data_IF_795065663604
#
_entry.id   IF_795065663604
#
_cell.length_a   1.000
_cell.length_b   1.000
_cell.length_c   1.000
_cell.angle_alpha   90.00
_cell.angle_beta   90.00
_cell.angle_gamma   90.00
#
_symmetry.space_group_name_H-M   'P 1'
#
loop_
_entity.id
_entity.type
_entity.pdbx_description
1 polymer ?
#
# COMPACT_ATOMS: atom_id res chain seq x y z
N UNK A 1 18.00 -9.88 -17.29
CA UNK A 1 16.54 -10.07 -18.10
C UNK A 1 15.83 -8.08 -18.39
N UNK A 2 15.74 -7.98 -19.63
CA UNK A 2 15.28 -5.96 -19.64
C UNK A 2 14.08 -6.07 -19.96
N UNK A 3 13.11 -5.14 -19.10
CA UNK A 3 11.63 -4.68 -19.83
C UNK A 3 11.60 -3.64 -20.21
N UNK A 4 11.56 -3.98 -21.49
CA UNK A 4 12.05 -2.64 -22.47
C UNK A 4 11.32 -1.37 -22.19
N UNK A 5 11.32 -0.38 -22.66
CA UNK A 5 10.27 0.74 -22.43
C UNK A 5 9.23 0.92 -24.05
N UNK A 6 8.41 0.81 -24.11
CA UNK A 6 7.37 0.98 -24.55
C UNK A 6 6.15 1.22 -23.97
N UNK A 7 5.42 1.74 -24.67
CA UNK A 7 4.28 2.25 -23.64
C UNK A 7 2.88 1.30 -22.69
N UNK A 8 3.62 -0.48 -22.97
CA UNK A 8 3.36 -1.18 -21.77
C UNK A 8 4.48 -1.14 -20.93
N UNK A 9 4.85 -0.80 -20.62
CA UNK A 9 6.54 -0.88 -19.89
C UNK A 9 5.88 0.36 -18.26
N UNK A 10 5.22 1.04 -18.44
CA UNK A 10 5.27 2.45 -17.83
C UNK A 10 4.07 1.66 -16.80
N UNK A 11 3.47 0.51 -17.03
CA UNK A 11 2.54 0.16 -15.93
C UNK A 11 3.38 -0.10 -14.43
N UNK A 12 4.60 -0.17 -14.42
CA UNK A 12 5.48 -1.35 -13.42
C UNK A 12 6.74 -0.06 -12.58
N UNK A 13 6.70 1.29 -13.55
CA UNK A 13 7.85 1.55 -13.46
C UNK A 13 7.32 3.31 -12.58
N UNK A 14 8.12 4.17 -11.58
CA UNK A 14 7.91 5.34 -11.34
C UNK A 14 7.21 6.33 -12.12
N UNK A 15 7.35 6.41 -13.37
CA UNK A 15 7.15 7.18 -14.61
C UNK A 15 5.64 6.99 -14.98
N UNK A 16 4.97 6.19 -14.67
CA UNK A 16 3.65 5.98 -14.74
C UNK A 16 2.63 6.87 -14.50
N UNK A 17 1.76 7.44 -15.52
CA UNK A 17 1.00 8.44 -15.28
C UNK A 17 0.35 8.23 -14.10
N UNK A 18 -0.41 7.51 -13.72
CA UNK A 18 -1.11 7.55 -12.42
C UNK A 18 -0.21 7.61 -11.69
N UNK A 19 0.26 7.52 -11.21
CA UNK A 19 2.18 7.81 -10.55
C UNK A 19 2.33 8.90 -9.56
N UNK A 20 2.53 9.43 -11.41
CA UNK A 20 2.92 10.60 -11.02
C UNK A 20 1.96 12.04 -11.07
N UNK A 21 0.70 11.53 -10.96
CA UNK A 21 -0.58 12.42 -10.85
C UNK A 21 -0.78 11.99 -9.21
N UNK A 22 -0.41 11.03 -8.42
CA UNK A 22 -0.58 10.94 -7.10
C UNK A 22 0.72 11.51 -6.17
N UNK A 23 1.97 11.38 -7.02
CA UNK A 23 2.98 12.07 -6.65
C UNK A 23 3.17 13.78 -6.62
N UNK A 24 1.92 14.44 -7.66
CA UNK A 24 2.16 16.06 -7.98
C UNK A 24 1.24 15.94 -7.22
N UNK A 25 0.07 15.24 -6.58
CA UNK A 25 -0.95 15.67 -5.39
C UNK A 25 -0.28 15.63 -4.14
N UNK A 26 0.13 15.02 -3.47
CA UNK A 26 0.84 14.41 -2.47
C UNK A 26 2.19 16.01 -2.14
N UNK A 27 2.70 16.10 -3.22
CA UNK A 27 3.46 17.95 -3.22
C UNK A 27 2.88 18.63 -3.01
N UNK A 28 1.79 19.27 -4.16
CA UNK A 28 1.24 20.23 -4.22
C UNK A 28 0.23 20.69 -2.96
N UNK A 29 -1.09 19.09 -2.25
CA UNK A 29 -1.74 19.47 -1.84
C UNK A 29 -2.02 18.72 0.03
N UNK A 30 -0.55 17.92 -0.08
CA UNK A 30 0.00 17.63 1.63
C UNK A 30 1.00 18.32 1.94
N UNK A 31 1.52 19.04 1.21
CA UNK A 31 3.08 19.93 1.23
C UNK A 31 4.12 18.87 1.37
N UNK A 32 3.97 18.09 0.84
CA UNK A 32 5.21 16.39 1.10
C UNK A 32 5.92 16.75 -0.18
N UNK A 33 7.33 16.48 0.65
CA UNK A 33 8.50 16.16 -0.66
C UNK A 33 8.35 14.26 -0.81
N UNK A 34 8.24 14.10 -2.27
CA UNK A 34 8.32 12.81 -2.53
C UNK A 34 9.30 11.91 -3.44
N UNK A 35 9.62 10.56 -2.78
CA UNK A 35 11.00 10.03 -3.10
C UNK A 35 9.79 8.80 -3.63
N UNK A 36 9.95 8.69 -5.50
CA UNK A 36 9.97 7.56 -6.24
C UNK A 36 11.00 6.96 -6.05
N UNK A 37 10.91 5.60 -5.92
CA UNK A 37 12.09 4.56 -6.69
C UNK A 37 11.32 3.71 -7.80
N UNK A 38 12.50 2.99 -8.47
CA UNK A 38 11.83 1.90 -8.95
C UNK A 38 13.21 0.50 -8.12
N UNK A 39 12.11 -0.23 -8.27
CA UNK A 39 12.75 -1.41 -7.65
C UNK A 39 13.70 -2.31 -8.62
N UNK A 40 14.31 -2.90 -8.22
CA UNK A 40 15.49 -3.91 -8.41
C UNK A 40 14.81 -4.83 -9.51
N UNK A 41 15.24 -4.48 -10.70
CA UNK A 41 14.65 -5.05 -12.39
C UNK A 41 13.09 -4.56 -12.92
N UNK A 42 13.22 -3.60 -12.03
CA UNK A 42 11.89 -2.27 -13.01
C UNK A 42 12.84 -0.90 -13.46
N UNK A 43 12.16 -0.29 -14.47
CA UNK A 43 12.22 0.81 -14.35
C UNK A 43 13.73 0.60 -15.47
N UNK A 44 14.46 2.08 -14.40
CA UNK A 44 16.35 2.18 -14.81
C UNK A 44 16.71 1.37 -13.41
N UNK A 45 16.43 0.23 -12.98
CA UNK A 45 17.32 -0.25 -11.91
C UNK A 45 17.37 -1.74 -12.31
N UNK A 46 18.66 -2.08 -12.35
CA UNK A 46 19.19 -3.23 -12.31
C UNK A 46 19.06 -4.37 -11.29
N UNK A 47 19.11 -5.84 -11.89
CA UNK A 47 18.73 -6.63 -11.50
C UNK A 47 17.68 -7.54 -11.12
N UNK A 48 17.29 -8.17 -10.55
CA UNK A 48 15.93 -9.30 -10.75
C UNK A 48 15.27 -8.89 -9.84
N UNK A 49 14.17 -8.72 -9.23
CA UNK A 49 12.99 -9.30 -8.22
C UNK A 49 12.66 -10.24 -7.75
N UNK A 50 13.40 -10.11 -6.19
CA UNK A 50 12.62 -10.84 -4.80
C UNK A 50 12.14 -10.34 -4.38
N UNK A 51 11.29 -11.13 -2.79
CA UNK A 51 10.77 -10.53 -1.78
C UNK A 51 11.66 -9.76 -1.16
N UNK A 52 12.82 -10.50 -0.51
CA UNK A 52 13.99 -9.82 -0.51
C UNK A 52 14.17 -8.54 -0.51
N UNK A 53 14.70 -8.54 -1.95
CA UNK A 53 15.53 -7.68 -2.90
C UNK A 53 14.57 -6.96 -3.00
N UNK A 54 13.52 -6.39 -3.37
CA UNK A 54 12.37 -5.16 -3.11
C UNK A 54 12.08 -4.40 -1.88
N UNK A 55 12.44 -5.29 -0.69
CA UNK A 55 12.43 -4.86 0.90
C UNK A 55 13.23 -4.11 1.19
N UNK A 56 14.50 -4.99 0.43
CA UNK A 56 16.28 -4.38 1.15
C UNK A 56 16.44 -3.30 -0.41
N UNK A 57 16.05 -3.37 -1.23
CA UNK A 57 15.03 -1.87 -2.21
C UNK A 57 14.54 -0.57 -1.27
N UNK A 58 13.48 -0.82 -0.65
CA UNK A 58 12.57 -0.14 0.02
C UNK A 58 13.11 0.54 1.50
N UNK A 59 14.33 -0.22 1.78
CA UNK A 59 14.89 -0.14 3.34
C UNK A 59 15.66 1.22 2.83
N UNK A 60 16.52 0.61 1.60
CA UNK A 60 17.41 1.60 0.94
C UNK A 60 16.93 2.99 1.24
N UNK A 61 15.32 3.16 0.46
CA UNK A 61 14.84 4.59 0.41
C UNK A 61 14.85 4.73 1.32
N UNK A 62 13.97 4.07 2.20
CA UNK A 62 14.19 5.08 3.57
C UNK A 62 14.89 5.47 4.57
N UNK A 63 16.16 4.41 4.33
CA UNK A 63 17.28 5.35 5.25
C UNK A 63 18.30 5.94 4.26
N UNK A 64 17.94 6.39 2.82
CA UNK A 64 18.23 7.34 1.91
C UNK A 64 17.57 9.05 2.88
N UNK A 65 15.94 8.67 2.50
CA UNK A 65 15.44 9.91 3.15
C UNK A 65 15.79 10.38 5.04
N UNK A 66 16.44 9.31 5.80
CA UNK A 66 16.31 9.47 7.04
C UNK A 66 17.63 9.90 7.31
N UNK A 67 18.81 9.61 6.20
CA UNK A 67 19.75 10.25 6.62
C UNK A 67 20.84 11.69 5.99
N UNK A 68 19.02 12.43 5.89
CA UNK A 68 19.36 13.73 5.76
C UNK A 68 19.22 14.65 7.03
N UNK A 69 20.80 15.46 7.16
CA UNK A 69 20.86 16.15 8.28
C UNK A 69 20.78 17.28 8.43
N UNK A 70 20.22 17.36 9.57
CA UNK A 70 18.93 18.78 10.25
C UNK A 70 17.46 18.23 10.48
N UNK A 71 16.90 17.37 10.24
CA UNK A 71 15.83 16.62 10.06
C UNK A 71 16.00 15.93 11.39
N UNK A 72 15.68 16.53 12.61
CA UNK A 72 15.08 15.71 13.70
C UNK A 72 14.15 15.25 13.61
N UNK A 73 14.25 13.53 14.36
CA UNK A 73 13.62 12.52 14.54
C UNK A 73 12.70 12.42 13.31
N UNK A 74 13.97 12.17 11.71
CA UNK A 74 13.28 12.01 10.32
C UNK A 74 12.59 11.14 9.97
N UNK A 75 12.80 9.62 10.81
CA UNK A 75 11.75 8.72 10.76
C UNK A 75 10.40 8.68 11.23
N UNK A 76 9.84 9.82 12.29
CA UNK A 76 8.39 10.54 12.28
C UNK A 76 8.24 11.09 11.40
N UNK A 77 8.69 11.56 10.47
CA UNK A 77 8.32 12.44 9.32
C UNK A 77 8.30 11.69 7.88
N UNK A 78 8.50 10.47 8.03
CA UNK A 78 8.54 9.56 6.73
C UNK A 78 6.72 8.99 6.80
N UNK A 79 6.05 9.33 5.68
CA UNK A 79 4.85 8.55 5.34
C UNK A 79 5.16 7.50 3.91
N UNK A 80 4.77 5.96 4.78
CA UNK A 80 4.95 5.00 3.55
C UNK A 80 3.99 4.87 2.89
N UNK A 81 3.76 5.07 1.75
CA UNK A 81 2.57 5.03 0.32
C UNK A 81 2.88 3.80 -0.41
N UNK A 82 2.13 2.62 -0.86
CA UNK A 82 2.24 1.95 -1.45
C UNK A 82 1.12 1.22 -2.20
N UNK A 83 1.21 1.35 -3.26
CA UNK A 83 -0.10 0.92 -3.94
C UNK A 83 0.24 -0.45 -4.95
N UNK A 84 -0.76 -1.83 -5.11
CA UNK A 84 -1.30 -2.64 -5.77
C UNK A 84 -0.24 -3.73 -4.76
N UNK A 85 0.71 -3.86 -5.67
CA UNK A 85 2.12 -4.54 -5.28
C UNK A 85 2.65 -3.68 -4.55
N UNK A 86 2.71 -2.83 -4.16
CA UNK A 86 3.84 -1.63 -3.47
C UNK A 86 3.14 -1.90 -1.88
N UNK A 87 2.17 -2.48 -1.79
CA UNK A 87 1.01 -2.45 -0.50
C UNK A 87 2.14 -4.09 0.53
N UNK A 88 2.36 -4.74 -0.77
CA UNK A 88 3.14 -6.07 0.30
C UNK A 88 4.39 -5.03 0.58
N UNK A 89 4.99 -4.68 -0.24
CA UNK A 89 6.49 -3.82 0.17
C UNK A 89 6.34 -3.09 1.28
N UNK A 90 5.55 -1.85 1.05
CA UNK A 90 5.62 -1.08 2.59
C UNK A 90 4.96 -1.60 3.80
N UNK A 91 4.30 -3.00 3.96
CA UNK A 91 3.85 -3.99 4.81
C UNK A 91 4.98 -4.49 5.78
N UNK A 92 5.77 -5.17 4.59
CA UNK A 92 6.92 -5.93 4.95
C UNK A 92 7.95 -4.32 5.81
N UNK A 93 8.07 -3.70 4.86
CA UNK A 93 8.90 -2.46 5.32
C UNK A 93 8.48 -1.99 6.82
N UNK A 94 7.32 -1.55 6.85
CA UNK A 94 6.55 -1.18 8.20
C UNK A 94 6.95 -2.26 9.31
N UNK A 95 6.65 -3.41 9.19
CA UNK A 95 7.17 -4.73 9.77
C UNK A 95 8.44 -4.88 10.16
N UNK A 96 9.16 -4.50 9.40
CA UNK A 96 10.97 -4.56 9.60
C UNK A 96 11.31 -3.78 10.54
N UNK A 97 10.75 -2.01 10.00
CA UNK A 97 11.18 -0.94 10.82
C UNK A 97 10.57 -1.27 12.79
N UNK A 98 9.20 -1.14 12.80
CA UNK A 98 8.49 -2.01 13.87
C UNK A 98 9.55 -3.02 14.89
N UNK A 99 10.23 -3.86 14.49
CA UNK A 99 11.07 -4.61 15.15
C UNK A 99 12.36 -4.03 15.05
N UNK A 100 12.86 -3.22 14.59
CA UNK A 100 14.09 -2.69 14.94
C UNK A 100 13.40 -0.88 15.89
N UNK A 101 12.15 -0.77 16.14
CA UNK A 101 11.97 0.03 17.07
C UNK A 101 11.81 1.27 16.61
N UNK A 102 11.60 1.29 15.00
CA UNK A 102 11.57 2.61 14.30
C UNK A 102 10.20 2.91 13.61
N UNK A 103 9.69 3.88 14.31
CA UNK A 103 8.03 4.32 13.94
C UNK A 103 7.86 5.14 12.60
N UNK A 104 7.66 5.20 11.53
CA UNK A 104 7.51 5.91 10.81
C UNK A 104 6.06 6.80 10.63
N UNK A 105 5.68 7.79 10.22
CA UNK A 105 4.44 9.23 10.83
C UNK A 105 3.10 7.67 10.14
N UNK A 106 2.72 7.28 9.08
CA UNK A 106 1.63 6.21 8.55
C UNK A 106 2.52 5.84 7.97
N UNK A 107 1.79 4.88 7.66
CA UNK A 107 1.55 3.59 6.21
C UNK A 107 0.30 3.93 5.65
N UNK A 108 0.12 4.31 4.11
CA UNK A 108 -0.79 4.61 3.02
C UNK A 108 -0.65 3.33 2.10
N UNK A 109 -2.02 2.43 2.18
CA UNK A 109 -2.09 1.45 1.39
C UNK A 109 -2.82 1.66 0.37
N UNK A 110 -2.89 1.59 -0.97
CA UNK A 110 -3.51 1.91 -1.83
C UNK A 110 -3.99 0.56 -2.71
N UNK A 111 -5.04 0.09 -2.63
CA UNK A 111 -5.67 -1.27 -3.76
C UNK A 111 -5.15 -2.02 -2.65
N UNK A 112 -5.28 -2.61 -1.41
CA UNK A 112 -3.90 -3.62 -0.90
C UNK A 112 -4.74 -5.15 -1.07
N UNK A 113 -3.59 -5.91 -0.93
CA UNK A 113 -3.95 -7.16 -0.76
C UNK A 113 -3.30 -7.32 0.16
N UNK A 114 -4.05 -8.83 0.38
CA UNK A 114 -4.20 -9.68 2.12
C UNK A 114 -2.76 -10.70 1.82
N UNK A 115 -2.24 -11.11 0.84
CA UNK A 115 -1.78 -12.35 0.09
C UNK A 115 -1.27 -12.26 -1.29
N UNK A 116 -0.31 -12.58 -1.57
CA UNK A 116 -0.09 -13.07 -2.93
C UNK A 116 -0.55 -14.03 -3.28
N UNK A 117 -0.88 -14.85 -2.03
CA UNK A 117 -1.41 -16.30 -2.57
C UNK A 117 -3.09 -16.36 -2.66
N UNK A 118 -3.77 -15.34 -2.26
CA UNK A 118 -4.88 -14.77 -1.76
C UNK A 118 -5.42 -14.26 -3.16
N UNK A 119 -4.56 -12.90 -3.77
CA UNK A 119 -4.55 -12.94 -4.89
C UNK A 119 -4.73 -13.47 -5.60
N UNK A 120 -3.49 -13.75 -6.33
CA UNK A 120 -3.50 -15.48 -7.03
C UNK A 120 -4.76 -16.20 -6.58
N UNK A 121 -5.49 -16.71 -5.90
CA UNK A 121 -6.34 -17.45 -5.42
C UNK A 121 -7.63 -16.91 -5.67
N UNK A 122 -8.23 -15.81 -6.14
CA UNK A 122 -9.06 -14.59 -5.86
C UNK A 122 -9.01 -14.76 -7.79
N UNK A 123 -7.88 -14.48 -8.66
CA UNK A 123 -8.17 -14.53 -9.84
C UNK A 123 -8.74 -16.11 -10.25
N UNK A 124 -7.86 -16.87 -9.91
CA UNK A 124 -8.74 -18.78 -10.24
C UNK A 124 -9.95 -18.73 -9.56
N UNK A 125 -10.63 -18.33 -8.96
CA UNK A 125 -11.86 -18.62 -8.35
C UNK A 125 -12.75 -17.60 -9.73
N UNK A 126 -12.65 -16.47 -9.90
CA UNK A 126 -13.16 -16.05 -11.39
C UNK A 126 -12.74 -16.39 -12.79
N UNK A 127 -13.23 -17.88 -12.79
CA UNK A 127 -13.26 -18.80 -13.68
C UNK A 127 -14.04 -18.30 -15.09
N UNK A 128 -13.88 -16.97 -15.25
CA UNK A 128 -14.52 -15.95 -16.30
C UNK A 128 -13.09 -15.45 -16.82
N UNK A 129 -12.60 -15.10 -16.38
CA UNK A 129 -11.46 -14.28 -16.80
C UNK A 129 -10.28 -15.70 -17.45
N UNK A 130 -9.91 -15.53 -18.71
CA UNK A 130 -8.76 -16.44 -19.05
C UNK A 130 -7.44 -16.44 -17.88
N UNK A 131 -7.21 -17.63 -17.46
CA UNK A 131 -6.40 -17.87 -16.28
C UNK A 131 -4.93 -17.23 -16.46
N UNK A 132 -4.84 -16.42 -17.22
CA UNK A 132 -3.83 -15.43 -17.58
C UNK A 132 -4.02 -14.08 -18.15
N UNK A 133 -5.54 -13.72 -18.79
CA UNK A 133 -5.55 -12.55 -19.41
C UNK A 133 -5.19 -11.36 -19.48
N UNK A 134 -5.40 -10.92 -18.28
CA UNK A 134 -5.11 -9.20 -17.99
C UNK A 134 -3.55 -9.28 -17.75
N UNK A 135 -2.86 -10.74 -16.58
CA UNK A 135 -1.81 -10.72 -16.02
C UNK A 135 -0.74 -10.93 -17.08
N UNK A 136 -0.58 -11.60 -17.71
CA UNK A 136 0.34 -12.10 -18.96
C UNK A 136 0.82 -11.10 -19.74
N UNK A 137 -0.29 -10.01 -20.20
CA UNK A 137 0.24 -8.38 -21.10
C UNK A 137 1.02 -7.97 -20.22
N UNK A 138 1.02 -8.18 -18.50
CA UNK A 138 2.33 -7.28 -18.22
C UNK A 138 3.14 -8.82 -17.79
N UNK A 139 4.35 -8.52 -18.32
CA UNK A 139 5.72 -9.31 -18.32
C UNK A 139 6.50 -9.36 -16.85
N UNK A 140 6.09 -7.80 -15.65
CA UNK A 140 6.68 -7.63 -14.99
C UNK A 140 6.22 -8.13 -13.86
N UNK A 141 4.54 -8.09 -13.51
CA UNK A 141 3.73 -8.81 -13.10
C UNK A 141 3.99 -10.12 -12.72
N UNK A 142 4.12 -11.35 -14.03
CA UNK A 142 4.20 -11.77 -13.78
C UNK A 142 5.92 -13.11 -13.59
N UNK A 143 6.52 -12.07 -13.70
CA UNK A 143 7.87 -12.29 -13.27
C UNK A 143 8.19 -11.86 -11.73
N UNK A 144 7.28 -11.23 -11.04
CA UNK A 144 7.09 -10.61 -9.78
C UNK A 144 6.15 -12.01 -9.01
N UNK A 145 5.17 -12.32 -9.22
CA UNK A 145 4.53 -13.87 -8.59
C UNK A 145 5.31 -14.42 -8.98
N UNK A 146 6.24 -14.89 -10.08
CA UNK A 146 6.65 -16.37 -10.02
C UNK A 146 7.98 -16.34 -8.86
N UNK A 147 8.40 -15.18 -9.07
CA UNK A 147 10.00 -14.51 -7.80
C UNK A 147 9.23 -15.09 -5.97
N UNK A 148 7.92 -14.40 -6.05
CA UNK A 148 7.38 -13.91 -4.61
C UNK A 148 6.64 -15.79 -4.21
N UNK A 149 6.44 -16.27 -5.10
CA UNK A 149 5.41 -17.74 -5.08
C UNK A 149 7.03 -18.07 -4.07
N UNK A 150 7.71 -18.17 -4.36
CA UNK A 150 8.85 -18.89 -3.43
C UNK A 150 9.33 -18.11 -2.03
N UNK A 151 8.61 -16.99 -1.25
CA UNK A 151 8.36 -16.56 -0.42
C UNK A 151 8.10 -15.19 -0.07
N UNK A 152 6.40 -15.78 0.20
CA UNK A 152 5.31 -15.39 0.02
C UNK A 152 5.09 -14.53 1.04
N UNK A 153 5.07 -12.50 0.66
CA UNK A 153 4.93 -11.57 1.88
C UNK A 153 3.20 -12.11 2.33
N UNK A 154 3.27 -12.04 3.80
CA UNK A 154 2.05 -11.74 4.36
C UNK A 154 1.77 -10.42 4.98
N UNK A 155 0.86 -9.77 3.94
CA UNK A 155 0.69 -8.03 4.53
C UNK A 155 0.67 -7.62 5.45
N UNK A 156 -0.87 -8.82 5.60
CA UNK A 156 -1.44 -9.65 7.03
C UNK A 156 -0.69 -9.97 8.78
N UNK A 157 0.31 -10.27 8.48
CA UNK A 157 1.70 -10.80 9.29
C UNK A 157 2.60 -9.21 9.79
N UNK A 158 3.13 -8.61 8.57
CA UNK A 158 3.44 -7.25 8.94
C UNK A 158 3.30 -6.67 9.43
N UNK A 159 1.66 -6.20 8.97
CA UNK A 159 1.16 -5.24 9.69
C UNK A 159 0.72 -5.71 10.94
N UNK A 160 0.66 -6.55 11.64
CA UNK A 160 0.60 -6.66 13.35
C UNK A 160 1.35 -5.81 13.97
N UNK A 161 2.78 -5.85 13.32
CA UNK A 161 3.99 -5.25 14.31
C UNK A 161 3.99 -4.22 13.91
N UNK A 162 3.41 -3.50 13.02
CA UNK A 162 3.47 -1.93 12.88
C UNK A 162 2.65 -1.19 13.54
N UNK A 163 3.85 -0.25 14.41
CA UNK A 163 3.34 0.48 15.53
C UNK A 163 3.51 2.07 15.10
N UNK A 164 2.72 1.95 13.99
CA UNK A 164 2.25 3.26 13.58
C UNK A 164 1.08 3.14 12.52
N UNK A 165 0.03 4.65 12.35
CA UNK A 165 -1.45 4.88 11.93
C UNK A 165 -0.83 4.25 10.45
N UNK A 166 -2.15 3.64 10.08
CA UNK A 166 -2.28 2.89 8.78
C UNK A 166 -3.62 3.45 7.99
N UNK A 167 -3.53 3.61 6.86
CA UNK A 167 -4.59 3.94 5.97
C UNK A 167 -4.97 3.10 5.08
N UNK A 168 -5.93 2.29 4.71
CA UNK A 168 -6.86 1.51 3.71
C UNK A 168 -7.32 2.49 2.86
N UNK A 169 -7.08 2.29 1.22
CA UNK A 169 -7.89 2.92 0.44
C UNK A 169 -7.88 2.02 -1.05
N UNK A 170 -9.49 1.39 -0.79
CA UNK A 170 -9.70 0.62 -1.88
C UNK A 170 -11.07 0.89 -2.62
N UNK A 171 -11.44 1.45 -3.94
CA UNK A 171 -12.81 1.07 -4.18
C UNK A 171 -13.18 -0.17 -4.77
N UNK A 172 -14.65 -0.31 -4.49
CA UNK A 172 -15.58 -1.29 -5.48
C UNK A 172 -15.54 -1.51 -6.69
N UNK A 173 -15.05 -0.20 -7.09
CA UNK A 173 -15.50 -0.88 -8.63
C UNK A 173 -13.83 -1.48 -9.32
N UNK A 174 -13.07 -1.68 -8.21
CA UNK A 174 -11.33 -1.84 -8.80
C UNK A 174 -11.69 -3.26 -9.45
N UNK A 175 -11.44 -3.08 -10.71
CA UNK A 175 -11.15 -4.69 -11.56
C UNK A 175 -10.01 -5.04 -11.29
N UNK A 176 -9.12 -4.59 -10.83
CA UNK A 176 -7.70 -5.89 -10.56
C UNK A 176 -7.25 -6.30 -9.09
N UNK A 177 -7.74 -5.68 -8.40
CA UNK A 177 -7.77 -6.14 -6.84
C UNK A 177 -8.90 -5.95 -6.06
N UNK A 178 -9.97 -7.32 -5.87
CA UNK A 178 -11.07 -7.18 -4.96
C UNK A 178 -10.85 -6.39 -4.01
N UNK A 179 -12.06 -5.25 -3.58
CA UNK A 179 -12.01 -4.65 -2.75
C UNK A 179 -11.94 -4.98 -0.77
N UNK A 180 -12.50 -6.57 -1.44
CA UNK A 180 -12.85 -7.41 -0.10
C UNK A 180 -11.28 -8.26 0.67
N UNK A 181 -10.34 -7.39 -0.09
CA UNK A 181 -8.96 -7.76 0.28
C UNK A 181 -8.57 -6.45 1.66
N UNK A 182 -9.15 -5.80 1.50
CA UNK A 182 -8.80 -4.35 2.60
C UNK A 182 -9.82 -4.79 3.81
N UNK A 183 -11.27 -5.33 3.43
CA UNK A 183 -12.24 -5.76 4.58
C UNK A 183 -11.26 -6.86 5.48
N UNK A 184 -10.26 -8.16 4.75
CA UNK A 184 -9.59 -8.77 5.84
C UNK A 184 -8.51 -8.45 6.29
N UNK A 185 -8.04 -7.08 5.57
CA UNK A 185 -7.12 -6.29 6.45
C UNK A 185 -7.29 -5.30 7.40
N UNK A 186 -8.35 -5.30 7.32
CA UNK A 186 -9.06 -4.08 8.56
C UNK A 186 -9.00 -5.52 9.74
N UNK A 187 -10.36 -5.89 9.38
CA UNK A 187 -10.83 -7.18 10.74
C UNK A 187 -9.83 -7.81 11.08
N UNK A 188 -8.37 -8.05 10.29
CA UNK A 188 -7.37 -8.63 11.10
C UNK A 188 -6.59 -7.71 11.71
N UNK A 189 -6.16 -6.26 11.76
CA UNK A 189 -5.57 -5.09 12.72
C UNK A 189 -6.87 -5.02 13.78
N UNK A 190 -8.15 -5.34 13.59
CA UNK A 190 -8.75 -4.61 14.61
C UNK A 190 -9.13 -6.37 15.28
N UNK A 191 -8.99 -7.63 15.28
CA UNK A 191 -9.28 -8.59 16.02
C UNK A 191 -8.52 -8.12 17.47
N UNK A 192 -7.38 -8.40 16.97
CA UNK A 192 -6.41 -8.44 18.55
C UNK A 192 -7.24 -7.03 19.83
N UNK A 193 -7.87 -6.28 19.49
CA UNK A 193 -8.69 -4.89 19.75
C UNK A 193 -10.08 -4.78 20.50
N UNK A 194 -10.94 -6.20 20.17
CA UNK A 194 -12.40 -6.88 20.35
C UNK A 194 -11.88 -7.08 21.81
N UNK A 195 -13.10 -6.04 22.35
CA UNK A 195 -12.62 -6.96 23.99
C UNK A 195 -14.42 -7.06 24.22
N UNK A 196 -14.72 -7.86 24.89
CA UNK A 196 -15.39 -9.15 25.47
C UNK A 196 -16.82 -8.57 25.06
N UNK A 197 -17.35 -7.66 24.30
CA UNK A 197 -18.62 -7.51 24.13
C UNK A 197 -19.15 -6.31 22.88
N UNK A 198 -17.84 -7.14 21.66
CA UNK A 198 -17.84 -6.13 20.28
C UNK A 198 -17.29 -4.95 20.27
N UNK A 199 -17.58 -4.26 21.40
CA UNK A 199 -16.49 -3.32 21.50
C UNK A 199 -14.99 -3.16 21.35
N UNK A 200 -15.22 -2.02 20.61
CA UNK A 200 -13.84 -1.54 19.73
C UNK A 200 -12.91 0.41 20.13
N UNK A 201 -12.15 0.41 20.81
CA UNK A 201 -12.04 1.80 21.23
C UNK A 201 -12.22 2.47 19.82
N UNK A 202 -12.19 3.49 20.47
CA UNK A 202 -12.82 4.78 18.77
C UNK A 202 -13.12 4.06 17.57
N UNK A 203 -13.87 2.69 17.37
CA UNK A 203 -14.37 2.70 16.32
C UNK A 203 -15.50 3.77 16.01
N UNK A 204 -15.04 3.66 14.45
CA UNK A 204 -16.37 4.85 14.12
C UNK A 204 -16.55 4.13 12.32
N UNK A 205 -17.63 4.36 12.40
CA UNK A 205 -18.18 4.30 10.80
C UNK A 205 -19.31 5.43 10.47
N UNK A 206 -18.61 5.75 9.01
CA UNK A 206 -19.49 6.99 8.26
C UNK A 206 -19.57 6.98 6.86
N UNK A 207 -20.75 7.00 6.84
CA UNK A 207 -21.34 6.80 5.10
C UNK A 207 -21.60 7.87 4.67
N UNK A 208 -20.99 8.09 3.55
CA UNK A 208 -20.74 9.28 2.53
C UNK A 208 -21.64 9.35 1.53
N UNK A 209 -22.33 9.81 1.00
CA UNK A 209 -23.45 9.80 -0.11
C UNK A 209 -22.72 9.78 -1.24
N UNK A 210 -22.72 8.76 -2.52
CA UNK A 210 -21.89 8.72 -3.65
C UNK A 210 -20.66 9.23 -3.43
N UNK A 211 -20.08 9.27 -2.22
CA UNK A 211 -18.86 8.76 -2.39
C UNK A 211 -18.19 7.09 -1.72
N UNK A 212 -18.57 6.76 -0.44
CA UNK A 212 -18.14 5.52 -0.06
C UNK A 212 -18.28 5.59 1.68
N UNK A 213 -17.74 4.71 2.37
CA UNK A 213 -17.81 4.36 3.56
C UNK A 213 -16.07 4.53 4.17
N UNK A 214 -16.06 5.48 5.20
CA UNK A 214 -14.50 5.55 5.94
C UNK A 214 -15.51 4.88 7.59
N UNK A 215 -14.31 3.55 7.34
CA UNK A 215 -14.10 3.58 9.16
C UNK A 215 -13.24 3.47 9.75
N UNK A 216 -12.63 3.82 11.00
CA UNK A 216 -11.59 3.54 11.75
C UNK A 216 -11.93 3.21 12.82
N UNK A 217 -10.48 2.55 13.84
CA UNK A 217 -10.81 2.51 15.48
C UNK A 217 -8.91 2.89 15.76
N UNK A 218 -9.14 2.55 17.21
CA UNK A 218 -7.82 2.93 17.41
C UNK A 218 -7.24 1.75 18.14
N UNK A 219 -5.78 1.80 17.62
CA UNK A 219 -4.64 0.60 18.60
C UNK A 219 -4.05 1.16 19.61
N UNK A 220 -4.47 1.57 20.49
CA UNK A 220 -3.59 2.19 21.84
C UNK A 220 -2.58 2.64 21.26
N UNK A 221 -1.13 2.72 21.48
CA UNK A 221 -0.04 2.97 21.46
C UNK A 221 0.45 3.30 19.69
N UNK A 222 -0.38 1.86 18.76
CA UNK A 222 0.21 1.81 17.96
C UNK A 222 -0.57 2.83 16.62
N UNK A 223 -1.52 3.65 17.04
CA UNK A 223 -1.99 5.08 16.18
C UNK A 223 -3.59 4.27 15.40
N UNK A 224 -3.76 4.95 14.97
CA UNK A 224 -5.29 4.66 14.21
C UNK A 224 -5.26 3.94 12.85
N UNK A 225 -5.92 2.78 13.11
CA UNK A 225 -6.34 2.16 11.64
C UNK A 225 -7.90 3.00 11.14
N UNK A 226 -7.59 3.48 9.78
CA UNK A 226 -8.80 3.65 8.71
C UNK A 226 -8.85 2.96 7.91
N UNK A 227 -9.92 2.98 7.02
CA UNK A 227 -10.13 2.09 5.63
C UNK A 227 -11.30 2.95 5.03
N UNK A 228 -10.90 3.13 4.08
CA UNK A 228 -11.84 3.85 3.11
C UNK A 228 -12.64 3.16 1.82
N UNK A 229 -13.82 2.75 2.27
CA UNK A 229 -14.18 1.58 0.72
C UNK A 229 -14.93 2.66 -0.15
N UNK A 230 -14.42 3.28 -1.21
CA UNK A 230 -15.12 4.23 -2.02
C UNK A 230 -15.71 3.55 -3.26
N UNK A 231 -16.62 4.40 -3.61
CA UNK A 231 -17.80 3.61 -4.69
C UNK A 231 -16.83 3.81 -6.09
N UNK A 232 -16.74 4.71 -6.42
CA UNK A 232 -15.60 4.85 -7.29
C UNK A 232 -14.01 5.43 -7.27
N UNK A 233 -13.42 5.13 -8.54
CA UNK A 233 -11.79 5.59 -8.23
C UNK A 233 -11.17 4.37 -9.13
N UNK A 234 -11.74 2.93 -8.98
CA UNK A 234 -10.89 1.89 -9.65
C UNK A 234 -9.63 1.68 -9.22
N UNK A 235 -8.51 1.52 -9.84
CA UNK A 235 -7.32 0.69 -9.28
C UNK A 235 -6.28 1.75 -8.88
N UNK A 236 -6.08 2.72 -10.11
CA UNK A 236 -5.48 3.98 -10.41
C UNK A 236 -5.41 5.59 -9.77
N UNK A 237 -7.03 5.57 -9.66
CA UNK A 237 -7.58 6.82 -8.94
C UNK A 237 -7.65 7.10 -7.62
N UNK A 238 -7.30 5.95 -7.03
CA UNK A 238 -7.51 6.36 -5.50
C UNK A 238 -6.43 7.36 -4.95
N UNK A 239 -5.34 7.58 -5.24
CA UNK A 239 -4.23 7.81 -4.28
C UNK A 239 -4.20 10.00 -4.87
N UNK A 240 -4.90 10.34 -5.13
CA UNK A 240 -4.81 11.49 -5.95
C UNK A 240 -6.38 12.59 -6.19
N UNK A 241 -7.49 11.73 -5.40
CA UNK A 241 -8.77 12.53 -5.26
C UNK A 241 -9.03 12.93 -3.78
N UNK A 242 -9.42 13.99 -3.92
CA UNK A 242 -9.53 15.04 -2.94
C UNK A 242 -10.19 14.82 -1.84
N UNK A 243 -10.66 13.87 -1.60
CA UNK A 243 -11.06 13.23 -0.29
C UNK A 243 -10.03 12.25 0.08
N UNK A 244 -9.75 11.67 -0.44
CA UNK A 244 -8.60 10.80 0.27
C UNK A 244 -7.71 10.96 0.06
N UNK A 245 -6.85 12.20 -0.42
CA UNK A 245 -5.74 13.40 0.53
C UNK A 245 -6.10 13.81 1.80
N UNK A 246 -7.04 14.46 1.71
CA UNK A 246 -8.28 14.69 3.30
C UNK A 246 -7.33 13.55 3.86
N UNK A 247 -7.99 12.10 3.78
CA UNK A 247 -7.82 11.00 4.64
C UNK A 247 -6.26 11.14 4.66
N UNK A 248 -5.07 10.90 3.64
CA UNK A 248 -3.89 10.46 3.94
C UNK A 248 -3.32 11.98 5.02
N UNK A 249 -4.08 12.97 4.71
CA UNK A 249 -3.79 14.26 5.38
C UNK A 249 -3.46 13.42 6.99
N UNK A 250 -4.86 13.42 7.21
CA UNK A 250 -5.78 13.17 8.76
C UNK A 250 -5.02 11.50 9.30
N UNK A 251 -4.62 10.73 8.30
CA UNK A 251 -3.65 9.71 8.81
C UNK A 251 -2.61 10.11 9.89
N UNK A 252 -1.47 10.70 8.78
CA UNK A 252 -0.53 11.08 8.84
C UNK A 252 -0.07 12.03 9.94
N UNK A 253 -1.41 13.24 10.28
CA UNK A 253 -1.31 14.44 11.26
C UNK A 253 -0.89 15.35 10.64
N UNK A 254 -1.09 15.61 9.40
CA UNK A 254 -1.01 16.64 8.93
C UNK A 254 -1.61 17.98 8.88
N UNK A 255 -2.97 17.66 9.38
CA UNK A 255 -3.76 18.82 9.76
C UNK A 255 -3.32 19.83 10.57
#
# INVERSE_FOLDING_TARGET
>A
MYCPAGDQAEAGNRAASHRVRSYSSFSNSLDCNVLAIDYRGYGDSTGSPSEQGVLEDARAAFDYVTSFTGIENAEEKVILVGQSLGTGVVSGLGGLLAREGITPRALVLIAPFSSVTELLTSFRFFKFIPMLGPLSSIPCLQTYFRSFLQHPFSSRAALQDVAAPVLLLHAVNDDTIPHTHSSVLFGSLMAPYVTGGDDVEGFEERQYEGWGTVRSFQRGEKGQVIWWEGIHGGHNDLGWAEGTLDLIARVAGLE
#
